data_IF_443188260557
#
_entry.id   IF_443188260557
#
_cell.length_a   1.000
_cell.length_b   1.000
_cell.length_c   1.000
_cell.angle_alpha   90.00
_cell.angle_beta   90.00
_cell.angle_gamma   90.00
#
_symmetry.space_group_name_H-M   'P 1'
#
loop_
_entity.id
_entity.type
_entity.pdbx_description
1 polymer ?
#
# COMPACT_ATOMS: atom_id res chain seq x y z
N UNK A 1 -6.43 2.95 -23.55
CA UNK A 1 -6.91 1.63 -22.08
C UNK A 1 -8.43 1.39 -22.18
N UNK A 2 -8.91 0.05 -22.85
CA UNK A 2 -10.33 0.42 -22.54
C UNK A 2 -10.25 -0.67 -21.47
N UNK A 3 -10.97 0.04 -19.80
CA UNK A 3 -11.04 -0.76 -18.92
C UNK A 3 -13.10 -0.90 -19.73
N UNK A 4 -12.96 -1.86 -21.27
CA UNK A 4 -13.99 -1.72 -21.99
C UNK A 4 -15.25 -2.61 -21.34
N UNK A 5 -15.21 -3.52 -20.73
CA UNK A 5 -15.70 -4.37 -20.11
C UNK A 5 -16.36 -3.82 -18.03
N UNK A 6 -17.40 -3.47 -17.84
CA UNK A 6 -18.35 -2.54 -16.92
C UNK A 6 -17.67 -3.07 -15.71
N UNK A 7 -17.78 -4.68 -15.99
CA UNK A 7 -17.59 -5.71 -14.79
C UNK A 7 -15.69 -6.09 -14.56
N UNK A 8 -14.55 -5.58 -15.44
CA UNK A 8 -13.53 -5.37 -15.11
C UNK A 8 -13.34 -3.86 -14.33
N UNK A 9 -14.03 -2.34 -14.78
CA UNK A 9 -13.77 -1.53 -13.85
C UNK A 9 -14.38 -1.69 -12.49
N UNK A 10 -15.58 -2.26 -12.27
CA UNK A 10 -16.06 -2.25 -10.92
C UNK A 10 -15.44 -3.35 -10.00
N UNK A 11 -14.37 -3.85 -11.08
CA UNK A 11 -13.33 -5.25 -9.66
C UNK A 11 -12.38 -4.29 -9.81
N UNK A 12 -11.70 -3.77 -10.38
CA UNK A 12 -10.56 -2.95 -10.03
C UNK A 12 -10.84 -1.46 -9.00
N UNK A 13 -12.22 -1.22 -8.89
CA UNK A 13 -12.86 -0.22 -7.96
C UNK A 13 -12.88 -0.45 -6.46
N UNK A 14 -13.30 -2.15 -6.78
CA UNK A 14 -12.90 -3.21 -5.02
C UNK A 14 -11.54 -3.15 -4.42
N UNK A 15 -11.02 -3.75 -5.84
CA UNK A 15 -9.59 -3.79 -5.66
C UNK A 15 -9.01 -2.55 -4.85
N UNK A 16 -8.89 -1.00 -5.67
CA UNK A 16 -8.44 -0.03 -4.87
C UNK A 16 -9.20 0.33 -3.57
N UNK A 17 -10.33 -0.07 -3.55
CA UNK A 17 -11.31 -0.05 -2.13
C UNK A 17 -10.24 -0.92 -0.81
N UNK A 18 -10.28 -2.02 -1.43
CA UNK A 18 -9.05 -2.85 -0.48
C UNK A 18 -7.85 -2.30 0.14
N UNK A 19 -7.27 -1.57 -0.78
CA UNK A 19 -5.95 -0.90 -0.76
C UNK A 19 -6.26 0.66 0.02
N UNK A 20 -7.24 1.10 -0.63
CA UNK A 20 -7.56 2.15 0.76
C UNK A 20 -8.06 1.95 1.98
N UNK A 21 -8.49 1.05 2.43
CA UNK A 21 -9.21 0.86 4.01
C UNK A 21 -7.44 0.07 4.46
N UNK A 22 -6.72 -0.52 3.39
CA UNK A 22 -5.00 -0.30 4.49
C UNK A 22 -4.60 0.29 4.55
N UNK A 23 -4.18 1.50 3.24
CA UNK A 23 -3.78 2.89 4.34
C UNK A 23 -4.30 3.74 5.35
N UNK A 24 -5.76 3.62 4.82
CA UNK A 24 -6.40 4.52 5.89
C UNK A 24 -6.11 3.71 7.47
N UNK A 25 -5.87 2.70 8.04
CA UNK A 25 -5.49 1.87 9.11
C UNK A 25 -4.25 2.11 9.34
N UNK A 26 -3.04 1.96 8.06
CA UNK A 26 -1.44 2.50 8.88
C UNK A 26 -1.56 3.85 8.59
N UNK A 27 -1.77 4.80 8.02
CA UNK A 27 -1.98 5.84 8.01
C UNK A 27 -0.66 6.32 6.15
N UNK A 28 -0.73 7.36 6.21
CA UNK A 28 0.69 8.02 4.71
C UNK A 28 2.16 7.78 5.46
N UNK A 29 3.08 7.26 6.70
CA UNK A 29 3.84 6.92 6.71
C UNK A 29 4.56 5.64 6.21
N UNK A 30 3.66 4.45 6.19
CA UNK A 30 4.33 2.96 5.83
C UNK A 30 4.86 3.10 4.61
N UNK A 31 4.50 3.70 3.44
CA UNK A 31 5.46 3.95 1.87
C UNK A 31 6.27 4.18 2.41
N UNK A 32 7.13 5.64 3.01
CA UNK A 32 7.83 5.78 3.18
C UNK A 32 9.00 5.19 4.65
N UNK A 33 8.26 4.46 5.32
CA UNK A 33 9.45 3.61 6.43
C UNK A 33 9.95 2.66 5.06
N UNK A 34 8.37 1.96 4.43
CA UNK A 34 9.09 1.07 3.62
C UNK A 34 10.44 1.34 2.61
N UNK A 35 10.13 2.47 1.95
CA UNK A 35 10.85 2.83 0.99
C UNK A 35 12.62 3.26 1.47
N UNK A 36 12.22 3.44 2.78
CA UNK A 36 13.65 3.93 3.50
C UNK A 36 14.28 2.63 3.65
N UNK A 37 13.48 1.63 4.16
CA UNK A 37 14.33 0.15 4.52
C UNK A 37 14.74 -0.60 3.54
N UNK A 38 14.28 0.04 1.67
CA UNK A 38 14.96 -0.31 0.62
C UNK A 38 16.20 0.33 0.10
N UNK A 39 16.75 1.62 1.02
CA UNK A 39 17.75 2.51 0.30
C UNK A 39 18.82 2.36 2.11
N UNK A 40 18.42 1.96 2.93
CA UNK A 40 18.91 2.19 4.51
C UNK A 40 18.89 0.59 4.32
N UNK A 41 20.28 0.17 4.97
CA UNK A 41 20.80 -1.14 5.52
C UNK A 41 20.41 -1.51 6.84
N UNK A 42 19.79 -0.38 7.56
CA UNK A 42 19.60 -0.28 9.03
C UNK A 42 18.57 -1.13 9.54
N UNK A 43 17.28 -1.31 8.91
CA UNK A 43 16.07 -2.48 9.22
C UNK A 43 15.77 -2.82 7.45
N UNK A 44 15.96 -4.00 7.49
CA UNK A 44 15.36 -5.18 6.56
C UNK A 44 14.09 -4.94 5.94
N UNK A 45 13.40 -5.02 4.47
CA UNK A 45 11.95 -4.12 4.32
C UNK A 45 11.35 -5.83 4.26
N UNK A 46 12.05 -6.99 4.89
CA UNK A 46 11.11 -8.14 5.27
C UNK A 46 10.37 -7.57 6.79
N UNK A 47 11.36 -7.12 7.19
CA UNK A 47 10.77 -6.71 8.39
C UNK A 47 9.82 -5.59 8.37
N UNK A 48 10.08 -4.68 7.98
CA UNK A 48 9.08 -3.89 8.08
C UNK A 48 8.19 -4.37 7.42
N UNK A 49 7.66 -4.96 6.08
CA UNK A 49 6.38 -5.92 6.20
C UNK A 49 6.11 -6.76 6.88
N UNK A 50 6.50 -7.21 7.83
CA UNK A 50 5.90 -8.57 8.82
C UNK A 50 5.55 -7.42 9.86
N UNK A 51 6.18 -6.35 9.87
CA UNK A 51 5.45 -5.65 11.12
C UNK A 51 4.66 -5.11 10.75
N UNK A 52 3.71 -4.08 9.53
CA UNK A 52 2.62 -3.64 8.63
C UNK A 52 1.75 -5.00 8.87
N UNK A 53 2.19 -6.03 8.35
CA UNK A 53 0.84 -6.99 8.24
C UNK A 53 0.15 -7.33 9.93
N UNK A 54 1.56 -7.63 10.42
CA UNK A 54 0.95 -7.85 12.35
C UNK A 54 0.51 -6.51 12.48
N UNK A 55 0.65 -5.22 12.26
CA UNK A 55 -0.62 -4.49 12.41
C UNK A 55 -1.74 -4.77 11.94
N UNK A 56 -1.94 -4.75 10.70
CA UNK A 56 -3.34 -4.98 9.36
C UNK A 56 -3.72 -5.86 10.46
N UNK A 57 -3.41 -7.53 11.05
CA UNK A 57 -3.78 -8.66 11.49
C UNK A 57 -4.40 -8.30 12.97
N UNK A 58 -3.35 -7.78 13.85
CA UNK A 58 -3.94 -7.24 15.19
C UNK A 58 -4.04 -5.80 15.89
N UNK A 59 -4.10 -4.66 14.97
CA UNK A 59 -4.37 -3.63 15.15
C UNK A 59 -3.02 -3.09 15.61
N UNK A 60 -1.88 -3.46 16.62
CA UNK A 60 -0.87 -2.64 17.13
C UNK A 60 0.57 -3.94 17.38
N UNK A 61 1.39 -3.36 16.93
CA UNK A 61 2.78 -4.19 17.30
C UNK A 61 3.27 -4.19 18.47
N UNK A 62 3.45 -5.01 19.20
CA UNK A 62 3.82 -5.13 20.29
C UNK A 62 5.48 -4.55 20.88
N UNK A 63 6.59 -4.88 19.46
CA UNK A 63 7.51 -4.58 19.35
C UNK A 63 8.49 -3.54 19.76
N UNK A 64 7.10 -2.45 19.93
CA UNK A 64 7.33 -1.08 20.28
C UNK A 64 6.80 -0.62 21.97
N UNK A 65 6.57 -1.66 22.39
CA UNK A 65 6.04 -1.34 23.97
C UNK A 65 7.16 -0.67 24.67
N UNK A 66 8.32 -1.60 25.43
CA UNK A 66 9.13 -0.80 26.21
C UNK A 66 9.53 0.91 25.80
N UNK A 67 9.95 0.87 24.71
CA UNK A 67 10.37 2.51 24.29
C UNK A 67 9.29 3.51 24.58
N UNK A 68 8.36 3.03 23.97
CA UNK A 68 7.16 3.92 24.17
C UNK A 68 6.12 3.83 25.32
N UNK A 69 6.21 3.09 26.47
CA UNK A 69 6.00 3.34 27.93
C UNK A 69 6.22 4.15 28.45
N UNK A 70 8.04 4.11 28.52
CA UNK A 70 8.80 4.63 28.77
C UNK A 70 8.40 6.51 28.39
N UNK A 71 8.36 6.32 26.79
CA UNK A 71 7.97 7.87 26.47
C UNK A 71 6.73 8.42 26.82
N UNK A 72 6.26 7.98 26.81
CA UNK A 72 4.22 8.04 26.66
C UNK A 72 4.14 8.12 28.32
N UNK A 73 4.14 7.53 28.87
CA UNK A 73 3.72 6.62 30.24
C UNK A 73 2.74 5.63 29.77
N UNK A 74 2.12 4.99 31.21
CA UNK A 74 1.59 3.29 31.00
C UNK A 74 0.07 4.23 30.61
N UNK A 75 -0.78 5.21 30.95
CA UNK A 75 -1.76 5.07 30.75
C UNK A 75 -1.95 6.15 29.39
N UNK A 76 -1.39 6.41 28.75
CA UNK A 76 -1.14 7.42 27.37
C UNK A 76 -0.95 5.81 26.19
N UNK A 77 -0.07 4.99 26.92
CA UNK A 77 -0.09 3.73 25.64
C UNK A 77 -1.06 3.15 26.04
N UNK A 78 -1.80 2.38 26.95
CA UNK A 78 -2.66 2.18 27.16
C UNK A 78 -4.31 2.61 26.43
N UNK A 79 -4.62 3.60 26.28
CA UNK A 79 -5.22 4.66 25.26
C UNK A 79 -4.90 4.31 24.08
N UNK A 80 -4.41 4.40 23.46
CA UNK A 80 -3.02 4.52 22.22
C UNK A 80 -3.61 2.99 21.61
N UNK A 81 -3.34 1.83 22.10
CA UNK A 81 -3.56 0.68 22.04
C UNK A 81 -5.07 0.14 22.17
N UNK A 82 -5.80 0.53 22.72
CA UNK A 82 -7.15 0.60 22.72
C UNK A 82 -7.99 0.72 21.48
N UNK A 83 -7.40 2.44 20.80
CA UNK A 83 -7.91 2.99 20.13
C UNK A 83 -7.19 2.47 18.47
N UNK A 84 -6.18 1.91 18.64
CA UNK A 84 -5.47 0.91 17.79
C UNK A 84 -6.34 -0.15 17.45
N UNK A 85 -6.82 -1.10 18.16
CA UNK A 85 -7.77 -2.30 18.01
C UNK A 85 -9.27 -1.96 17.84
N UNK A 86 -9.90 -0.50 18.44
CA UNK A 86 -11.02 -0.08 17.52
C UNK A 86 -11.04 0.40 16.15
N UNK A 87 -9.90 0.77 15.58
CA UNK A 87 -9.30 0.78 14.46
C UNK A 87 -9.27 -0.33 13.70
N UNK A 88 -8.58 -1.23 14.07
CA UNK A 88 -8.45 -2.44 13.15
C UNK A 88 -9.86 -3.04 13.40
N UNK A 89 -10.85 -3.32 14.16
CA UNK A 89 -11.93 -3.86 14.49
C UNK A 89 -12.42 -3.46 13.01
N UNK A 90 -12.83 -1.83 12.73
CA UNK A 90 -13.26 -1.33 12.00
C UNK A 90 -13.18 -1.51 10.61
N UNK A 91 -11.69 -1.73 10.50
CA UNK A 91 -10.98 -1.68 9.03
C UNK A 91 -11.34 -3.04 8.51
N UNK A 92 -11.09 -4.28 9.65
CA UNK A 92 -11.27 -5.78 9.46
C UNK A 92 -13.32 -5.75 8.84
N UNK A 93 -14.18 -5.37 9.46
CA UNK A 93 -15.42 -5.54 8.99
C UNK A 93 -15.05 -5.04 7.57
N UNK A 94 -15.09 -3.71 7.03
CA UNK A 94 -14.92 -3.13 5.55
C UNK A 94 -13.84 -3.73 4.95
N UNK A 95 -12.95 -4.16 5.64
CA UNK A 95 -12.54 -5.75 4.50
C UNK A 95 -12.81 -6.48 4.06
N UNK A 96 -13.72 -7.17 4.92
CA UNK A 96 -14.51 -7.94 5.01
C UNK A 96 -15.51 -7.92 3.96
N UNK A 97 -16.34 -6.72 3.97
CA UNK A 97 -17.53 -5.70 2.82
C UNK A 97 -16.74 -5.77 1.89
N UNK A 98 -15.70 -5.33 1.56
CA UNK A 98 -15.04 -5.11 0.26
C UNK A 98 -14.90 -6.67 -0.28
N UNK A 99 -14.48 -7.33 0.51
CA UNK A 99 -14.18 -8.77 -0.27
C UNK A 99 -15.38 -9.61 -0.98
N UNK A 100 -16.57 -9.68 -0.08
CA UNK A 100 -17.48 -10.25 -0.58
C UNK A 100 -18.35 -9.33 -1.90
N UNK A 101 -17.87 -7.87 -1.77
CA UNK A 101 -18.36 -7.09 -3.63
C UNK A 101 -17.42 -7.41 -4.53
N UNK A 102 -16.25 -8.07 -3.76
CA UNK A 102 -14.70 -8.52 -4.57
C UNK A 102 -15.76 -9.89 -5.43
N UNK A 103 -16.04 -10.84 -4.59
CA UNK A 103 -16.52 -12.14 -4.59
C UNK A 103 -17.64 -12.05 -5.61
N UNK A 104 -18.61 -10.72 -5.48
CA UNK A 104 -20.22 -10.93 -5.80
C UNK A 104 -19.94 -10.19 -7.31
N UNK A 105 -19.00 -9.40 -7.93
CA UNK A 105 -18.19 -8.76 -9.06
C UNK A 105 -17.49 -9.14 -10.02
N UNK A 106 -16.97 -10.54 -9.39
CA UNK A 106 -15.88 -11.42 -10.18
C UNK A 106 -16.43 -12.98 -10.19
N UNK A 107 -16.28 -13.39 -11.04
CA UNK A 107 -16.03 -14.86 -11.29
C UNK A 107 -15.37 -15.68 -10.52
N UNK A 108 -14.16 -15.50 -10.63
CA UNK A 108 -13.23 -16.32 -9.26
C UNK A 108 -12.02 -15.41 -8.57
N UNK A 109 -11.05 -15.37 -8.25
CA UNK A 109 -9.98 -15.16 -7.53
C UNK A 109 -8.89 -14.76 -8.85
N UNK A 110 -9.31 -16.01 -9.82
CA UNK A 110 -8.05 -15.76 -11.06
C UNK A 110 -8.47 -14.42 -12.22
N UNK A 111 -9.96 -14.11 -12.09
CA UNK A 111 -10.70 -13.12 -13.15
C UNK A 111 -10.14 -11.43 -12.41
N UNK A 112 -10.40 -11.87 -10.57
CA UNK A 112 -9.89 -10.58 -10.19
C UNK A 112 -7.73 -10.40 -10.25
N UNK A 113 -6.97 -11.21 -10.39
CA UNK A 113 -5.66 -11.11 -10.64
C UNK A 113 -5.70 -10.98 -12.11
N UNK A 114 -6.30 -11.45 -13.16
CA UNK A 114 -6.29 -10.78 -14.40
C UNK A 114 -6.65 -9.25 -14.43
N UNK A 115 -7.65 -8.64 -13.63
CA UNK A 115 -7.63 -7.30 -13.53
C UNK A 115 -5.93 -6.71 -12.72
N UNK A 116 -5.93 -6.54 -11.91
CA UNK A 116 -4.77 -6.35 -11.66
C UNK A 116 -3.28 -6.58 -12.01
N UNK A 117 -3.24 -7.67 -12.82
CA UNK A 117 -2.45 -7.43 -14.15
C UNK A 117 -2.27 -6.12 -15.04
N UNK A 118 -3.85 -6.27 -15.51
CA UNK A 118 -3.93 -5.00 -16.35
C UNK A 118 -3.86 -3.77 -15.61
N UNK A 119 -4.28 -3.46 -14.03
CA UNK A 119 -3.70 -2.35 -13.52
C UNK A 119 -2.03 -2.18 -13.29
N UNK A 120 -1.38 -3.35 -12.87
CA UNK A 120 -0.02 -3.19 -13.03
C UNK A 120 0.52 -2.72 -14.48
N UNK A 121 0.34 -3.37 -15.45
CA UNK A 121 0.62 -2.52 -16.77
C UNK A 121 0.37 -1.38 -17.39
N UNK A 122 -0.42 -0.10 -16.47
CA UNK A 122 -0.88 0.69 -16.32
C UNK A 122 0.05 1.63 -16.00
N UNK A 123 0.80 0.68 -14.32
CA UNK A 123 1.79 1.18 -13.52
C UNK A 123 2.87 1.00 -14.57
N UNK A 124 3.60 0.55 -15.23
CA UNK A 124 4.61 0.22 -16.07
C UNK A 124 4.96 1.52 -16.72
N UNK A 125 5.65 2.40 -16.62
CA UNK A 125 5.64 3.23 -17.48
C UNK A 125 7.52 2.83 -18.58
N UNK A 126 7.27 2.31 -19.43
CA UNK A 126 8.43 2.28 -20.47
C UNK A 126 9.48 3.29 -20.29
N UNK A 127 10.11 3.04 -19.35
CA UNK A 127 11.59 4.44 -19.55
C UNK A 127 12.38 4.27 -21.08
N UNK A 128 11.76 5.21 -21.75
CA UNK A 128 12.61 5.39 -22.99
C UNK A 128 13.97 6.29 -22.47
N UNK A 129 14.95 5.65 -21.99
CA UNK A 129 16.23 6.32 -21.64
C UNK A 129 16.68 7.16 -22.68
N UNK A 130 16.47 8.42 -22.79
CA UNK A 130 17.22 9.39 -23.74
C UNK A 130 18.32 10.31 -23.44
N UNK A 131 19.19 9.61 -23.85
CA UNK A 131 20.44 10.50 -23.49
C UNK A 131 20.59 11.77 -24.10
N UNK A 132 20.01 12.69 -23.09
CA UNK A 132 20.47 14.18 -23.22
C UNK A 132 21.69 14.58 -23.22
N UNK A 133 21.93 14.86 -24.29
CA UNK A 133 23.73 15.42 -23.97
C UNK A 133 23.64 16.43 -22.69
N UNK A 134 24.02 15.95 -21.65
CA UNK A 134 24.31 16.59 -20.85
C UNK A 134 25.43 18.06 -20.73
N UNK A 135 24.64 18.89 -21.68
CA UNK A 135 25.61 20.18 -21.96
C UNK A 135 25.11 21.38 -21.70
N UNK A 136 24.88 21.77 -19.84
CA UNK A 136 24.39 22.67 -19.74
C UNK A 136 23.20 23.24 -20.22
N UNK A 137 22.18 22.90 -19.22
CA UNK A 137 20.97 24.47 -18.50
C UNK A 137 20.16 23.54 -17.46
N UNK A 138 20.20 23.40 -16.92
CA UNK A 138 18.99 23.03 -15.70
C UNK A 138 18.10 24.19 -15.66
N UNK A 139 17.41 24.58 -16.37
CA UNK A 139 16.30 25.61 -16.82
C UNK A 139 14.74 25.26 -16.27
N UNK A 140 14.05 26.35 -15.98
CA UNK A 140 12.78 26.03 -15.22
C UNK A 140 12.16 25.10 -15.62
N UNK A 141 12.19 24.74 -17.14
CA UNK A 141 11.64 23.33 -18.01
C UNK A 141 11.85 21.94 -17.34
N UNK A 142 13.11 22.08 -17.55
CA UNK A 142 13.93 20.96 -16.98
C UNK A 142 13.88 20.43 -15.46
N UNK A 143 13.66 21.28 -14.70
CA UNK A 143 13.16 21.53 -13.27
C UNK A 143 11.60 20.39 -13.29
N UNK A 144 10.84 21.54 -13.88
CA UNK A 144 9.15 21.29 -14.21
C UNK A 144 9.26 19.26 -14.58
N UNK A 145 10.14 19.51 -15.37
CA UNK A 145 9.99 17.66 -16.26
C UNK A 145 10.18 16.71 -14.62
N UNK A 146 11.52 17.14 -14.12
CA UNK A 146 11.99 15.78 -13.32
C UNK A 146 10.81 16.12 -11.82
N UNK A 147 10.33 17.16 -11.98
CA UNK A 147 9.46 17.03 -10.68
C UNK A 147 8.17 16.49 -11.03
N UNK A 148 7.75 16.89 -12.23
CA UNK A 148 6.27 15.93 -12.89
C UNK A 148 6.80 14.03 -12.56
N UNK A 149 7.88 14.34 -13.31
CA UNK A 149 8.37 12.95 -13.28
C UNK A 149 8.59 11.99 -12.13
N UNK A 150 9.14 12.82 -11.16
CA UNK A 150 9.27 12.33 -9.71
C UNK A 150 8.09 12.18 -8.89
N UNK A 151 7.16 12.89 -8.83
CA UNK A 151 6.11 12.81 -8.16
C UNK A 151 4.99 11.37 -8.76
N UNK A 152 5.01 11.66 -10.47
CA UNK A 152 4.07 10.26 -11.19
C UNK A 152 5.19 8.94 -10.65
N UNK A 153 6.66 9.00 -10.37
CA UNK A 153 7.42 7.74 -9.95
C UNK A 153 6.89 7.57 -8.50
N UNK A 154 6.85 8.59 -7.50
CA UNK A 154 6.45 8.53 -6.10
C UNK A 154 4.95 7.53 -6.24
N UNK A 155 3.74 8.28 -7.16
CA UNK A 155 2.31 7.66 -6.89
C UNK A 155 2.46 6.13 -7.81
N UNK A 156 3.10 5.82 -8.69
CA UNK A 156 3.35 4.57 -8.56
C UNK A 156 4.23 3.42 -7.69
N UNK A 157 5.30 4.18 -6.99
CA UNK A 157 5.49 3.39 -5.93
C UNK A 157 4.60 3.39 -4.59
N UNK A 158 3.64 4.05 -4.71
CA UNK A 158 2.83 4.35 -3.68
C UNK A 158 1.69 3.38 -4.12
N UNK A 159 1.34 3.42 -5.04
CA UNK A 159 0.05 2.15 -5.70
C UNK A 159 0.39 0.98 -5.67
N UNK A 160 1.88 0.40 -6.39
CA UNK A 160 2.60 -0.74 -6.04
C UNK A 160 2.99 -1.60 -4.92
N UNK A 161 3.28 -0.42 -4.08
CA UNK A 161 3.15 -1.10 -2.59
C UNK A 161 1.82 -1.16 -1.79
N UNK A 162 1.08 -0.39 -2.30
CA UNK A 162 -0.13 -0.54 -1.58
C UNK A 162 -0.80 -1.53 -2.02
N UNK A 163 -0.78 -2.43 -3.32
CA UNK A 163 -1.06 -3.85 -3.97
C UNK A 163 0.12 -4.64 -3.38
N UNK A 164 0.57 -4.58 -2.91
CA UNK A 164 1.62 -5.33 -2.28
C UNK A 164 1.19 -6.12 -0.94
N UNK A 165 0.55 -4.55 -0.16
CA UNK A 165 0.25 -5.01 1.00
C UNK A 165 -1.32 -5.53 0.99
N UNK A 166 -1.97 -5.84 0.18
CA UNK A 166 -3.55 -6.11 -0.21
C UNK A 166 -3.28 -7.11 -0.72
N UNK A 167 -2.39 -8.03 -1.81
CA UNK A 167 -1.65 -9.23 -2.26
C UNK A 167 -1.29 -9.99 -0.50
N UNK A 168 -0.32 -9.69 0.01
CA UNK A 168 0.57 -9.98 1.32
C UNK A 168 -0.99 -9.98 2.14
N UNK A 169 -1.51 -9.50 2.65
CA UNK A 169 -2.96 -9.65 3.47
C UNK A 169 -3.59 -10.45 3.10
N UNK A 170 -4.07 -10.22 1.76
CA UNK A 170 -4.84 -11.56 1.12
C UNK A 170 -4.39 -13.40 1.30
N UNK A 171 -3.13 -13.17 1.28
CA UNK A 171 -2.43 -14.26 1.46
C UNK A 171 -2.44 -15.16 3.00
N UNK A 172 -2.19 -13.86 3.97
CA UNK A 172 -2.39 -14.33 5.36
C UNK A 172 -3.72 -14.67 5.78
N UNK A 173 -4.78 -13.92 5.24
CA UNK A 173 -6.42 -14.34 5.49
C UNK A 173 -6.52 -15.92 4.79
N UNK A 174 -6.12 -15.75 3.43
CA UNK A 174 -6.99 -17.00 2.52
C UNK A 174 -6.36 -18.65 3.24
N UNK A 175 -5.05 -17.94 4.22
CA UNK A 175 -4.68 -19.25 4.82
C UNK A 175 -4.68 -19.65 6.13
N UNK A 176 -6.02 -18.64 6.72
CA UNK A 176 -6.71 -19.31 7.68
C UNK A 176 -7.82 -20.33 7.84
N UNK A 177 -8.76 -20.59 6.60
CA UNK A 177 -9.02 -21.70 6.14
C UNK A 177 -9.13 -22.64 6.19
#
# INVERSE_FOLDING_TARGET
>A
MNLSDDTDGETLIEVLRCMGHINHLLGRSSAAIYYESLISSVISPDEVTSQILKILESGFSPQSSSPLITLLGTDAYVERRQTAHKSQRKFSVEMLLSFHKLQSRSTSWSAVFDVIDKFMKCLDTKITIQEFELRRLCNVNSALVVQATSQVARTMFEAAFDLFLFLSYLVGVGGQE
#
